data_IF_369509943044
#
_entry.id   IF_369509943044
#
_cell.length_a   1.000
_cell.length_b   1.000
_cell.length_c   1.000
_cell.angle_alpha   90.00
_cell.angle_beta   90.00
_cell.angle_gamma   90.00
#
_symmetry.space_group_name_H-M   'P 1'
#
loop_
_entity.id
_entity.type
_entity.pdbx_description
1 polymer ?
#
# COMPACT_ATOMS: atom_id res chain seq x y z
N UNK A 1 -15.21 13.74 -34.26
CA UNK A 1 -14.19 12.52 -34.14
C UNK A 1 -13.13 13.18 -33.18
N UNK A 2 -12.71 14.24 -32.69
CA UNK A 2 -11.67 14.54 -31.48
C UNK A 2 -12.48 13.95 -30.23
N UNK A 3 -13.82 14.43 -30.49
CA UNK A 3 -14.96 14.51 -28.46
C UNK A 3 -14.39 12.74 -28.43
N UNK A 4 -15.11 11.46 -29.62
CA UNK A 4 -14.77 10.29 -29.23
C UNK A 4 -13.46 10.19 -28.96
N UNK A 5 -12.17 10.42 -29.54
CA UNK A 5 -10.80 10.19 -29.12
C UNK A 5 -10.47 10.28 -27.66
N UNK A 6 -10.74 11.27 -27.68
CA UNK A 6 -11.07 11.90 -25.78
C UNK A 6 -11.70 11.39 -25.09
N UNK A 7 -12.69 10.64 -25.73
CA UNK A 7 -13.77 9.58 -24.46
C UNK A 7 -12.94 8.27 -24.48
N UNK A 8 -12.55 8.25 -25.60
CA UNK A 8 -11.64 6.63 -25.21
C UNK A 8 -10.24 6.53 -24.58
N UNK A 9 -10.05 8.11 -24.69
CA UNK A 9 -8.46 8.25 -23.72
C UNK A 9 -8.62 7.73 -22.26
N UNK A 10 -9.82 8.65 -21.72
CA UNK A 10 -10.16 8.93 -20.20
C UNK A 10 -10.83 7.20 -20.36
N UNK A 11 -11.40 6.51 -20.75
CA UNK A 11 -12.32 5.16 -20.20
C UNK A 11 -10.64 4.17 -19.86
N UNK A 12 -9.17 4.65 -20.54
CA UNK A 12 -8.11 3.43 -19.98
C UNK A 12 -7.76 4.28 -18.93
N UNK A 13 -8.01 5.18 -18.29
CA UNK A 13 -7.41 5.57 -16.60
C UNK A 13 -8.28 5.60 -15.78
N UNK A 14 -9.29 4.74 -16.05
CA UNK A 14 -10.11 4.06 -15.27
C UNK A 14 -10.33 3.40 -14.88
N UNK A 15 -9.10 2.54 -13.97
CA UNK A 15 -8.52 1.16 -13.36
C UNK A 15 -8.30 1.21 -11.82
N UNK A 16 -9.11 1.35 -10.96
CA UNK A 16 -9.52 1.75 -9.85
C UNK A 16 -10.03 0.18 -9.58
N UNK A 17 -8.89 -0.52 -9.45
CA UNK A 17 -8.31 -1.92 -8.91
C UNK A 17 -8.53 -2.17 -7.63
N UNK A 18 -9.46 -2.56 -6.36
CA UNK A 18 -9.46 -2.97 -5.10
C UNK A 18 -8.41 -3.91 -4.98
N UNK A 19 -7.82 -3.97 -3.89
CA UNK A 19 -6.56 -4.93 -3.40
C UNK A 19 -7.21 -5.68 -3.09
N UNK A 20 -7.27 -7.26 -3.57
CA UNK A 20 -7.11 -8.45 -3.26
C UNK A 20 -6.43 -8.99 -2.48
N UNK A 21 -5.74 -8.31 -1.47
CA UNK A 21 -4.98 -8.36 -0.66
C UNK A 21 -4.97 -7.46 0.43
N UNK A 22 -4.92 -8.31 1.69
CA UNK A 22 -4.51 -6.99 3.06
C UNK A 22 -3.56 -7.35 3.52
N UNK A 23 -2.56 -6.71 3.71
CA UNK A 23 -1.26 -6.48 4.79
C UNK A 23 -1.14 -6.65 6.24
N UNK A 24 -0.99 -7.76 6.66
CA UNK A 24 -1.21 -8.01 8.00
C UNK A 24 0.54 -8.73 8.95
N UNK A 25 0.26 -8.89 9.73
CA UNK A 25 1.57 -9.12 10.49
C UNK A 25 2.91 -7.89 10.22
N UNK A 26 2.66 -6.83 10.36
CA UNK A 26 3.40 -5.22 10.60
C UNK A 26 4.70 -5.62 11.16
N UNK A 27 5.73 -5.54 11.00
CA UNK A 27 7.32 -5.44 11.15
C UNK A 27 7.92 -5.04 10.83
N UNK A 28 8.70 -4.13 12.14
CA UNK A 28 10.05 -2.96 11.25
C UNK A 28 11.50 -3.64 12.27
N UNK A 29 12.03 -4.18 10.88
CA UNK A 29 13.57 -4.88 11.28
C UNK A 29 13.24 -6.44 12.38
N UNK A 30 12.19 -7.04 11.67
CA UNK A 30 11.83 -8.24 12.25
C UNK A 30 10.71 -7.85 13.65
N UNK A 31 10.85 -7.33 14.12
CA UNK A 31 10.15 -7.10 15.56
C UNK A 31 8.42 -6.32 15.20
N UNK A 32 7.61 -6.78 15.90
CA UNK A 32 6.45 -5.76 16.35
C UNK A 32 6.69 -4.97 17.03
N UNK A 33 6.28 -3.74 16.79
CA UNK A 33 6.84 -2.47 17.44
C UNK A 33 7.35 -2.39 18.50
N UNK A 34 8.73 -1.97 17.89
CA UNK A 34 10.32 -1.84 18.23
C UNK A 34 10.01 -0.16 18.61
N UNK A 35 10.52 -0.34 20.32
CA UNK A 35 9.99 0.79 21.13
C UNK A 35 12.08 1.60 20.64
N UNK A 36 12.91 0.64 20.05
CA UNK A 36 13.91 1.33 19.69
C UNK A 36 14.36 0.76 18.06
N UNK A 37 14.66 2.00 17.59
CA UNK A 37 15.38 1.54 15.92
C UNK A 37 16.18 2.59 15.45
N UNK A 38 18.02 2.02 15.47
CA UNK A 38 18.66 2.66 15.37
C UNK A 38 19.57 2.64 13.71
N UNK A 39 18.93 1.78 13.15
CA UNK A 39 19.19 1.50 11.68
C UNK A 39 18.94 2.92 10.98
N UNK A 40 19.28 3.34 10.54
CA UNK A 40 19.05 4.70 9.72
C UNK A 40 17.97 4.51 8.21
N UNK A 41 18.15 3.09 7.50
CA UNK A 41 16.93 2.93 6.91
C UNK A 41 16.45 1.58 7.25
N UNK A 42 15.27 1.05 7.99
CA UNK A 42 14.78 0.20 8.36
C UNK A 42 13.92 -0.58 7.55
N UNK A 43 14.27 -2.14 7.97
CA UNK A 43 13.44 -2.77 6.73
C UNK A 43 12.00 -3.14 7.38
N UNK A 44 10.82 -2.34 6.63
CA UNK A 44 9.58 -2.86 6.66
C UNK A 44 9.05 -3.26 5.95
N UNK A 45 8.40 -4.76 7.18
CA UNK A 45 7.56 -6.02 6.46
C UNK A 45 6.29 -6.17 6.68
N UNK A 46 5.84 -7.07 6.19
CA UNK A 46 4.27 -7.42 6.24
C UNK A 46 3.80 -8.84 5.50
N UNK A 47 2.78 -9.43 5.63
CA UNK A 47 2.63 -10.49 5.08
C UNK A 47 1.30 -10.46 4.74
N UNK A 48 0.61 -10.54 3.14
CA UNK A 48 -0.12 -10.14 2.23
C UNK A 48 -1.01 -11.82 2.59
N UNK A 49 -2.17 -11.14 3.47
CA UNK A 49 -3.21 -12.46 2.73
C UNK A 49 -4.74 -11.99 1.85
N UNK A 50 -4.76 -12.98 1.76
CA UNK A 50 -6.39 -12.64 0.52
C UNK A 50 -7.85 -12.39 0.82
N UNK A 51 -8.02 -11.03 0.91
CA UNK A 51 -9.40 -11.18 1.40
C UNK A 51 -10.57 -12.01 1.15
N UNK A 52 -10.53 -12.36 -0.42
CA UNK A 52 -11.47 -13.51 -0.28
C UNK A 52 -11.50 -14.90 -0.10
N UNK A 53 -10.08 -14.81 0.33
CA UNK A 53 -9.50 -16.56 0.48
C UNK A 53 -9.08 -16.92 -0.72
N UNK A 54 -8.89 -16.51 -1.72
CA UNK A 54 -8.43 -16.94 -3.03
C UNK A 54 -7.12 -17.38 -3.21
N UNK A 55 -6.70 -18.40 -3.89
CA UNK A 55 -5.71 -18.51 -4.40
C UNK A 55 -5.00 -17.66 -5.98
N UNK A 56 -3.48 -17.75 -5.12
CA UNK A 56 -2.78 -17.05 -6.44
C UNK A 56 -2.92 -15.74 -6.62
N UNK A 57 -3.12 -14.85 -5.39
CA UNK A 57 -2.91 -13.25 -5.64
C UNK A 57 -1.27 -13.02 -5.73
N UNK A 58 -1.14 -11.64 -5.49
CA UNK A 58 -0.17 -11.36 -5.92
C UNK A 58 0.05 -9.63 -5.74
N UNK A 59 0.94 -9.47 -5.06
CA UNK A 59 1.09 -7.46 -4.88
C UNK A 59 1.97 -7.29 -6.08
N UNK A 60 1.02 -6.28 -6.40
CA UNK A 60 2.08 -5.65 -7.63
C UNK A 60 2.48 -4.17 -7.54
N UNK A 61 1.75 -3.55 -6.23
CA UNK A 61 2.24 -2.01 -5.80
C UNK A 61 1.89 -1.76 -4.38
N UNK A 62 2.46 -0.99 -3.70
CA UNK A 62 2.91 -0.98 -1.93
C UNK A 62 2.22 0.94 -2.22
N UNK A 63 2.05 0.60 -0.71
CA UNK A 63 2.10 1.79 -0.69
C UNK A 63 2.36 2.16 1.08
N UNK A 64 3.68 2.79 1.85
CA UNK A 64 3.81 3.39 2.93
C UNK A 64 3.48 4.47 3.41
N UNK A 65 3.11 4.74 4.49
CA UNK A 65 3.14 5.91 5.36
C UNK A 65 3.43 6.05 6.33
N UNK A 66 4.47 7.06 6.55
CA UNK A 66 5.00 7.55 8.15
C UNK A 66 4.28 8.79 8.60
N UNK A 67 4.55 8.43 9.85
CA UNK A 67 4.02 10.12 10.75
C UNK A 67 4.56 9.81 12.13
N UNK A 68 4.95 11.25 12.57
CA UNK A 68 5.27 11.53 13.89
C UNK A 68 4.18 11.17 15.03
N UNK A 69 2.89 10.94 14.66
CA UNK A 69 1.90 10.69 15.30
C UNK A 69 0.35 10.03 14.41
N UNK A 70 -0.18 9.14 15.52
CA UNK A 70 -1.08 8.68 14.61
C UNK A 70 -2.54 9.36 14.16
N UNK A 71 -2.46 10.29 14.32
CA UNK A 71 -3.63 11.34 13.14
C UNK A 71 -2.80 11.74 12.08
N UNK A 72 -1.44 11.79 12.12
CA UNK A 72 -0.72 12.07 11.03
C UNK A 72 -0.86 11.23 10.02
N UNK A 73 -1.15 10.17 9.93
CA UNK A 73 -1.06 9.40 9.17
C UNK A 73 -2.12 9.42 8.26
N UNK A 74 -3.18 10.64 7.99
CA UNK A 74 -3.80 10.65 7.07
C UNK A 74 -3.13 11.85 5.74
N UNK A 75 -2.51 12.42 6.72
CA UNK A 75 -1.66 13.23 5.88
C UNK A 75 -0.17 13.66 6.18
N UNK A 76 1.09 12.62 5.59
CA UNK A 76 1.92 12.28 6.56
C UNK A 76 2.68 13.61 6.73
N UNK A 77 3.57 13.95 8.27
CA UNK A 77 3.78 15.27 8.17
C UNK A 77 5.83 14.94 7.93
N UNK A 78 6.25 13.64 7.45
CA UNK A 78 7.73 13.61 7.34
C UNK A 78 8.14 13.37 5.55
#
# INVERSE_FOLDING_TARGET
MKVIQILLFSIILIGCSDSGVSPIDLTCEYLKDPTVVDVANPKLSWINISTDNDRAQRQTAYQIRVASSKSGLTDPDL
#
